data_IF_026287289567
#
_entry.id   IF_026287289567
#
_cell.length_a   1.000
_cell.length_b   1.000
_cell.length_c   1.000
_cell.angle_alpha   90.00
_cell.angle_beta   90.00
_cell.angle_gamma   90.00
#
_symmetry.space_group_name_H-M   'P 1'
#
loop_
_entity.id
_entity.type
_entity.pdbx_description
1 polymer ?
#
# COMPACT_ATOMS: atom_id res chain seq x y z
N UNK A 1 2.33 -14.98 73.36
CA UNK A 1 3.45 -14.87 71.84
C UNK A 1 2.26 -13.99 71.14
N UNK A 2 2.78 -12.61 70.73
CA UNK A 2 2.35 -11.66 69.75
C UNK A 2 3.42 -11.46 68.44
N UNK A 3 2.59 -11.69 67.80
CA UNK A 3 3.31 -11.30 66.25
C UNK A 3 2.84 -10.12 65.73
N UNK A 4 3.78 -9.40 65.52
CA UNK A 4 4.29 -8.00 65.22
C UNK A 4 4.41 -8.07 63.83
N UNK A 5 3.12 -7.32 63.33
CA UNK A 5 2.87 -6.97 61.37
C UNK A 5 3.71 -6.17 61.15
N UNK A 6 5.27 -6.23 60.48
CA UNK A 6 5.27 -4.80 60.10
C UNK A 6 4.88 -4.02 58.94
N UNK A 7 4.50 -2.98 58.43
CA UNK A 7 4.08 -1.97 58.00
C UNK A 7 5.26 -1.61 57.25
N UNK A 8 5.51 -1.76 55.65
CA UNK A 8 6.42 -1.23 55.32
C UNK A 8 6.29 0.34 54.90
N UNK A 9 7.25 1.01 55.10
CA UNK A 9 7.27 2.79 54.32
C UNK A 9 6.98 2.69 53.00
N UNK A 10 5.88 3.58 52.45
CA UNK A 10 5.73 4.01 51.29
C UNK A 10 5.92 5.34 51.35
N UNK A 11 7.46 5.95 51.44
CA UNK A 11 8.08 7.16 50.73
C UNK A 11 9.27 7.22 50.31
N UNK A 12 8.77 6.59 48.77
CA UNK A 12 9.64 7.15 47.63
C UNK A 12 8.90 8.07 46.42
N UNK A 13 9.45 9.21 46.77
CA UNK A 13 9.57 9.70 45.85
C UNK A 13 9.65 9.72 44.18
N UNK A 14 8.48 10.45 43.13
CA UNK A 14 8.79 9.29 42.00
C UNK A 14 9.64 10.09 41.20
N UNK A 15 10.45 9.98 40.44
CA UNK A 15 11.17 10.73 39.79
C UNK A 15 10.69 11.19 38.61
N UNK A 16 9.81 12.38 38.50
CA UNK A 16 9.30 13.42 37.73
C UNK A 16 9.90 13.35 36.65
N UNK A 17 10.31 12.99 35.42
CA UNK A 17 11.21 14.06 34.67
C UNK A 17 12.76 13.36 33.73
N UNK A 18 12.11 12.08 32.99
CA UNK A 18 13.46 11.74 32.10
C UNK A 18 12.86 10.56 31.04
N UNK A 19 11.58 9.99 31.41
CA UNK A 19 10.88 8.47 31.07
C UNK A 19 10.64 8.97 29.08
N UNK A 20 10.57 10.32 28.62
CA UNK A 20 10.48 10.64 27.43
C UNK A 20 11.47 10.45 26.76
N UNK A 21 12.74 11.43 26.86
CA UNK A 21 14.14 11.55 25.68
C UNK A 21 14.58 10.26 26.00
N UNK A 22 14.58 9.24 26.55
CA UNK A 22 15.12 7.83 26.95
C UNK A 22 14.59 6.83 25.97
N UNK A 23 13.20 7.06 25.75
CA UNK A 23 12.32 6.11 24.74
C UNK A 23 12.63 6.89 23.67
N UNK A 24 12.28 8.09 23.42
CA UNK A 24 12.78 8.60 22.25
C UNK A 24 14.17 8.19 21.41
N UNK A 25 14.99 8.09 22.32
CA UNK A 25 16.70 7.72 21.84
C UNK A 25 16.56 6.50 21.61
N UNK A 26 16.20 5.48 22.38
CA UNK A 26 15.74 4.14 22.25
C UNK A 26 15.31 3.59 20.90
N UNK A 27 13.68 4.61 20.44
CA UNK A 27 13.35 4.44 19.50
C UNK A 27 13.92 4.64 18.07
N UNK A 28 14.78 5.62 18.35
CA UNK A 28 15.87 6.56 17.26
C UNK A 28 16.81 5.23 16.64
N UNK A 29 17.51 5.02 18.11
CA UNK A 29 18.43 3.96 17.66
C UNK A 29 17.47 2.68 16.74
N UNK A 30 16.75 2.45 16.99
CA UNK A 30 16.11 1.07 15.79
C UNK A 30 15.84 1.19 15.01
N UNK A 31 15.63 2.84 14.38
CA UNK A 31 14.82 2.89 13.36
C UNK A 31 15.95 3.40 12.30
N UNK A 32 17.42 4.28 12.28
CA UNK A 32 18.01 4.68 12.36
C UNK A 32 18.99 3.43 10.84
N UNK A 33 19.39 2.51 11.43
CA UNK A 33 20.05 1.64 10.41
C UNK A 33 19.34 1.01 9.14
N UNK A 34 17.79 1.29 8.94
CA UNK A 34 16.91 0.46 8.48
C UNK A 34 16.91 2.36 7.19
N UNK A 35 16.65 3.05 8.10
CA UNK A 35 16.27 4.39 7.14
C UNK A 35 17.04 4.97 6.73
N UNK A 36 18.61 4.75 7.02
CA UNK A 36 19.70 4.99 6.53
C UNK A 36 20.16 4.29 4.97
N UNK A 37 19.89 3.13 5.05
CA UNK A 37 19.64 1.88 3.70
C UNK A 37 18.83 2.52 2.79
N UNK A 38 17.48 2.59 2.97
CA UNK A 38 16.39 3.28 2.21
C UNK A 38 17.54 4.58 1.91
N UNK A 39 17.45 5.52 2.30
CA UNK A 39 18.15 6.87 1.80
C UNK A 39 19.05 6.90 1.05
N UNK A 40 20.27 5.81 1.59
CA UNK A 40 21.49 5.54 1.04
C UNK A 40 20.91 4.74 -0.77
N UNK A 41 19.89 3.62 -0.46
CA UNK A 41 19.54 3.12 -1.99
C UNK A 41 18.88 4.72 -2.80
N UNK A 42 18.12 5.41 -2.11
CA UNK A 42 17.71 6.46 -2.77
C UNK A 42 18.84 7.68 -3.72
N UNK A 43 19.60 7.87 -2.75
CA UNK A 43 21.06 8.65 -3.19
C UNK A 43 21.29 8.15 -4.58
N UNK A 44 21.30 6.97 -4.46
CA UNK A 44 22.31 6.39 -5.39
C UNK A 44 20.89 5.98 -6.94
N UNK A 45 19.72 5.73 -6.85
CA UNK A 45 18.58 6.15 -7.48
C UNK A 45 18.21 7.49 -8.26
N UNK A 46 18.81 8.59 -7.68
CA UNK A 46 18.79 10.24 -7.59
C UNK A 46 19.91 10.19 -8.83
N UNK A 47 21.22 10.04 -8.06
CA UNK A 47 21.80 10.03 -8.87
C UNK A 47 22.45 9.27 -10.09
N UNK A 48 22.08 8.04 -10.28
CA UNK A 48 21.54 7.35 -11.39
C UNK A 48 20.74 8.06 -12.57
N UNK A 49 19.68 8.67 -12.21
CA UNK A 49 18.49 9.23 -12.30
C UNK A 49 19.31 10.76 -13.26
N UNK A 50 19.94 11.46 -12.54
CA UNK A 50 20.75 12.44 -12.66
C UNK A 50 21.71 12.34 -13.98
N UNK A 51 22.93 11.71 -13.68
CA UNK A 51 23.28 10.60 -14.57
C UNK A 51 22.71 10.39 -15.87
N UNK A 52 21.68 10.05 -15.91
CA UNK A 52 21.01 9.35 -17.52
C UNK A 52 20.75 10.70 -18.06
N UNK A 53 19.93 11.38 -17.24
CA UNK A 53 19.51 12.87 -17.57
C UNK A 53 20.75 13.87 -18.45
N UNK A 54 21.85 13.80 -17.95
CA UNK A 54 23.07 14.48 -18.01
C UNK A 54 23.66 13.88 -19.13
N UNK A 55 23.51 11.97 -19.54
CA UNK A 55 23.97 11.74 -21.01
C UNK A 55 22.98 11.97 -22.39
N UNK A 56 22.11 11.66 -21.81
CA UNK A 56 20.52 11.63 -23.11
C UNK A 56 19.48 12.78 -22.90
N UNK A 57 19.96 13.94 -22.63
CA UNK A 57 19.04 15.17 -21.56
C UNK A 57 17.59 14.82 -21.50
N UNK A 58 17.09 13.39 -21.38
CA UNK A 58 15.93 13.53 -20.89
C UNK A 58 15.90 11.88 -19.69
N UNK A 59 15.42 12.13 -18.68
CA UNK A 59 15.48 10.56 -17.81
C UNK A 59 14.23 10.02 -18.51
N UNK A 60 14.91 8.75 -18.88
CA UNK A 60 14.00 7.25 -19.11
C UNK A 60 13.58 6.79 -18.50
N UNK A 61 14.27 6.69 -16.81
CA UNK A 61 13.91 5.95 -15.86
C UNK A 61 13.78 6.56 -14.44
N UNK A 62 12.28 6.96 -14.26
CA UNK A 62 12.44 7.82 -12.97
C UNK A 62 13.12 7.21 -11.70
N UNK A 63 13.39 8.41 -11.02
CA UNK A 63 14.27 7.78 -9.79
C UNK A 63 13.29 6.74 -8.54
N UNK A 64 11.96 6.77 -8.56
CA UNK A 64 10.88 5.54 -7.95
C UNK A 64 11.18 4.49 -8.41
N UNK A 65 11.07 4.20 -10.18
CA UNK A 65 11.31 2.97 -10.93
C UNK A 65 12.61 2.30 -9.87
N UNK A 66 13.96 3.48 -10.42
CA UNK A 66 15.50 3.12 -9.76
C UNK A 66 15.13 2.34 -8.42
N UNK A 67 14.71 3.07 -6.83
CA UNK A 67 14.39 2.86 -6.05
C UNK A 67 14.35 1.74 -5.69
N UNK A 68 13.12 1.30 -6.48
CA UNK A 68 12.04 0.27 -6.07
C UNK A 68 13.16 -0.81 -6.90
N UNK A 69 13.40 -0.93 -7.64
CA UNK A 69 14.69 -1.89 -8.36
C UNK A 69 15.94 -2.32 -7.70
N UNK A 70 16.05 -0.95 -7.51
CA UNK A 70 17.55 -1.26 -6.13
C UNK A 70 17.15 -1.99 -5.48
N UNK A 71 16.06 -1.60 -4.16
CA UNK A 71 15.83 -1.94 -3.35
C UNK A 71 15.26 -3.55 -2.92
N UNK A 72 14.92 -3.98 -4.09
CA UNK A 72 14.16 -5.51 -4.70
C UNK A 72 15.87 -6.31 -5.34
N UNK A 73 16.92 -5.58 -6.07
CA UNK A 73 18.03 -6.31 -5.91
C UNK A 73 18.93 -6.17 -4.92
N UNK A 74 18.83 -5.38 -3.70
CA UNK A 74 19.51 -5.42 -2.45
C UNK A 74 19.15 -6.85 -1.87
N UNK A 75 17.89 -6.83 -1.72
CA UNK A 75 16.95 -7.61 -0.73
C UNK A 75 17.45 -9.23 -1.57
N UNK A 76 17.51 -9.12 -2.74
CA UNK A 76 17.63 -10.74 -3.71
C UNK A 76 19.20 -10.97 -3.45
N UNK A 77 19.73 -10.59 -3.42
CA UNK A 77 21.48 -10.54 -3.36
C UNK A 77 21.85 -10.53 -1.86
N UNK A 78 21.20 -9.58 -0.75
CA UNK A 78 21.47 -9.64 0.56
C UNK A 78 20.32 -9.79 1.66
N UNK A 79 20.15 -10.07 2.30
CA UNK A 79 19.03 -10.27 3.35
C UNK A 79 19.27 -9.33 4.24
N UNK A 80 18.47 -8.29 4.86
CA UNK A 80 18.92 -7.56 5.74
C UNK A 80 18.82 -8.18 7.08
N UNK A 81 19.64 -7.70 8.05
CA UNK A 81 19.72 -8.36 9.53
C UNK A 81 18.25 -7.44 10.32
N UNK A 82 17.93 -8.32 11.31
CA UNK A 82 17.12 -8.00 12.18
C UNK A 82 16.90 -6.36 12.43
N UNK A 83 18.89 -5.68 12.70
CA UNK A 83 18.37 -4.40 12.78
C UNK A 83 17.72 -3.69 12.04
N UNK A 84 17.80 -3.83 10.76
CA UNK A 84 17.59 -2.81 9.65
C UNK A 84 15.86 -3.03 9.51
N UNK A 85 15.56 -4.27 10.06
CA UNK A 85 13.94 -4.14 9.34
C UNK A 85 13.03 -3.35 10.20
N UNK A 86 13.58 -2.88 11.29
CA UNK A 86 12.41 -1.64 11.96
C UNK A 86 12.45 -0.57 11.13
N UNK A 87 13.67 0.01 10.49
CA UNK A 87 13.81 1.25 9.65
C UNK A 87 12.74 0.88 8.23
N UNK A 88 13.31 -0.19 7.93
CA UNK A 88 13.00 -0.32 6.66
C UNK A 88 11.01 -0.12 6.77
N UNK A 89 10.45 -0.88 7.64
CA UNK A 89 9.48 -1.30 8.02
C UNK A 89 8.55 0.21 8.01
N UNK A 90 9.23 1.17 9.29
CA UNK A 90 9.02 2.49 8.97
C UNK A 90 8.97 3.27 7.93
N UNK A 91 10.18 3.33 6.82
CA UNK A 91 9.99 4.34 5.53
C UNK A 91 9.19 3.52 4.83
N UNK A 92 8.59 2.41 4.67
CA UNK A 92 7.51 1.87 3.73
C UNK A 92 6.30 1.87 4.41
N UNK A 93 6.27 2.31 5.42
CA UNK A 93 4.41 2.58 5.73
C UNK A 93 4.29 4.37 6.37
N UNK A 94 5.25 4.03 7.09
CA UNK A 94 5.06 6.02 7.72
C UNK A 94 5.61 7.15 6.94
N UNK A 95 6.28 6.77 6.30
CA UNK A 95 7.29 7.89 5.57
C UNK A 95 6.25 7.98 4.18
N UNK A 96 5.81 6.76 3.58
CA UNK A 96 5.03 6.74 2.82
C UNK A 96 3.32 7.52 3.16
N UNK A 97 2.90 7.06 4.27
CA UNK A 97 1.96 7.76 4.76
C UNK A 97 2.06 9.15 4.85
N UNK A 98 2.85 9.85 5.25
CA UNK A 98 3.45 11.35 5.45
C UNK A 98 3.49 12.13 3.59
N UNK A 99 4.39 11.50 2.88
CA UNK A 99 4.05 11.50 1.52
C UNK A 99 2.89 11.82 0.69
N UNK A 100 2.37 10.82 0.94
CA UNK A 100 0.72 10.74 0.46
C UNK A 100 -0.07 11.82 1.02
N UNK A 101 0.05 12.33 2.25
CA UNK A 101 -0.63 13.10 2.63
C UNK A 101 -0.15 14.90 2.37
N UNK A 102 1.46 14.62 1.99
CA UNK A 102 1.75 16.14 1.63
C UNK A 102 1.41 16.48 0.06
N UNK A 103 1.31 15.25 -0.80
CA UNK A 103 0.51 15.42 -2.51
C UNK A 103 -0.74 15.47 -2.93
N UNK A 104 -1.73 15.94 -1.27
CA UNK A 104 -2.82 16.38 -1.04
C UNK A 104 -3.00 17.48 -1.81
N UNK A 105 -1.66 18.72 -1.40
CA UNK A 105 -1.20 20.16 -1.40
C UNK A 105 -1.06 20.27 -2.60
N UNK A 106 -0.84 19.09 -3.65
CA UNK A 106 -0.56 19.56 -5.03
C UNK A 106 -1.67 19.24 -5.76
N UNK A 107 -3.16 18.62 -5.07
CA UNK A 107 -4.57 17.94 -5.72
C UNK A 107 -4.89 18.58 -5.93
N UNK A 108 -6.33 19.82 -7.07
CA UNK A 108 -7.16 20.14 -7.06
C UNK A 108 -8.18 19.27 -6.96
N UNK A 109 -9.71 19.80 -5.53
CA UNK A 109 -10.76 18.99 -5.60
C UNK A 109 -11.42 19.15 -6.46
N UNK A 110 -11.43 20.55 -7.53
CA UNK A 110 -12.27 20.67 -8.43
C UNK A 110 -11.98 19.40 -9.75
N UNK A 111 -10.74 19.02 -9.93
CA UNK A 111 -11.04 18.05 -10.95
C UNK A 111 -11.23 16.26 -10.62
N UNK A 112 -11.44 16.46 -8.95
CA UNK A 112 -11.93 15.40 -8.74
C UNK A 112 -12.85 15.37 -9.03
N UNK A 113 -13.83 16.28 -8.45
CA UNK A 113 -15.45 16.73 -8.78
C UNK A 113 -15.89 16.93 -10.58
N UNK A 114 -15.58 17.50 -11.12
CA UNK A 114 -14.89 17.14 -12.69
C UNK A 114 -15.00 15.89 -13.82
N UNK A 115 -14.62 15.14 -12.52
CA UNK A 115 -14.64 13.92 -13.27
C UNK A 115 -15.63 12.93 -12.84
N UNK A 116 -16.47 13.79 -12.05
CA UNK A 116 -18.07 12.93 -12.10
C UNK A 116 -18.09 12.38 -10.95
N UNK A 117 -19.82 11.72 -10.95
CA UNK A 117 -20.50 10.97 -9.93
C UNK A 117 -20.11 9.31 -10.62
N UNK A 118 -20.00 9.37 -11.92
CA UNK A 118 -19.84 8.32 -12.88
C UNK A 118 -19.12 7.48 -12.54
N UNK A 119 -17.68 8.09 -12.47
CA UNK A 119 -16.13 7.51 -11.92
C UNK A 119 -15.76 6.65 -10.71
N UNK A 120 -17.24 7.56 -9.73
CA UNK A 120 -16.95 7.09 -8.41
C UNK A 120 -17.85 5.96 -8.09
N UNK A 121 -18.66 6.20 -9.12
CA UNK A 121 -19.45 4.37 -9.15
C UNK A 121 -18.77 3.24 -10.17
N UNK A 122 -17.83 3.50 -11.17
CA UNK A 122 -17.45 3.13 -11.62
C UNK A 122 -16.17 2.26 -11.12
N UNK A 123 -15.26 3.26 -10.07
CA UNK A 123 -14.31 3.05 -9.34
C UNK A 123 -14.96 1.36 -8.06
N UNK A 124 -16.47 1.87 -7.61
CA UNK A 124 -17.05 0.58 -6.84
C UNK A 124 -17.75 0.09 -7.40
N UNK A 125 -18.13 -0.12 -8.38
CA UNK A 125 -18.06 -1.33 -9.08
C UNK A 125 -17.11 -1.98 -9.73
N UNK A 126 -15.91 -1.09 -10.12
CA UNK A 126 -14.63 -2.08 -10.96
C UNK A 126 -13.99 -2.98 -9.28
N UNK A 127 -14.12 -2.48 -8.41
CA UNK A 127 -13.97 -2.91 -6.83
C UNK A 127 -14.67 -4.29 -7.32
N UNK A 128 -15.60 -4.07 -6.99
CA UNK A 128 -16.84 -5.23 -6.28
C UNK A 128 -16.84 -6.39 -7.25
N UNK A 129 -16.91 -5.80 -8.98
CA UNK A 129 -16.87 -6.93 -9.65
C UNK A 129 -15.38 -7.51 -9.81
N UNK A 130 -14.53 -7.09 -9.73
CA UNK A 130 -12.97 -7.57 -9.40
C UNK A 130 -12.89 -8.26 -8.12
N UNK A 131 -13.72 -8.13 -6.93
CA UNK A 131 -13.61 -9.44 -5.50
C UNK A 131 -14.20 -10.16 -6.37
N UNK A 132 -15.62 -10.45 -6.79
CA UNK A 132 -16.41 -11.75 -6.57
C UNK A 132 -15.88 -12.23 -8.35
N UNK A 133 -15.27 -11.85 -9.25
CA UNK A 133 -14.79 -12.16 -10.37
C UNK A 133 -13.09 -12.98 -9.93
N UNK A 134 -12.40 -12.72 -9.18
CA UNK A 134 -11.55 -12.93 -8.60
C UNK A 134 -11.46 -14.15 -7.88
N UNK A 135 -12.47 -14.09 -6.97
CA UNK A 135 -12.86 -14.96 -6.22
C UNK A 135 -13.43 -16.22 -6.72
N UNK A 136 -13.95 -16.46 -7.67
CA UNK A 136 -14.59 -16.64 -8.58
C UNK A 136 -13.14 -17.83 -9.35
N UNK A 137 -12.62 -17.13 -10.20
CA UNK A 137 -11.49 -17.19 -10.67
C UNK A 137 -10.33 -18.05 -10.09
N UNK A 138 -10.58 -17.64 -8.72
CA UNK A 138 -9.29 -18.56 -7.70
C UNK A 138 -9.98 -19.74 -7.44
N UNK A 139 -11.62 -19.76 -6.80
CA UNK A 139 -12.02 -21.05 -6.69
C UNK A 139 -11.99 -21.87 -7.75
N UNK A 140 -12.62 -21.76 -8.76
CA UNK A 140 -12.66 -22.70 -10.17
C UNK A 140 -10.84 -23.41 -10.42
N UNK A 141 -9.54 -22.37 -9.79
CA UNK A 141 -8.33 -23.26 -9.93
C UNK A 141 -8.39 -23.87 -8.67
N UNK A 142 -8.91 -23.99 -7.83
CA UNK A 142 -9.12 -25.24 -6.49
C UNK A 142 -8.21 -24.61 -5.50
N UNK A 143 -8.28 -23.42 -5.50
CA UNK A 143 -8.08 -22.38 -4.24
C UNK A 143 -8.98 -22.78 -3.05
N UNK A 144 -8.30 -23.01 -2.03
CA UNK A 144 -9.60 -22.58 -0.46
C UNK A 144 -10.05 -21.20 -0.61
N UNK A 145 -11.10 -20.83 0.04
CA UNK A 145 -11.70 -19.69 -0.47
C UNK A 145 -11.16 -18.59 0.22
N UNK A 146 -10.31 -19.08 1.32
CA UNK A 146 -9.69 -18.25 2.44
C UNK A 146 -8.82 -17.54 1.68
N UNK A 147 -7.99 -18.17 0.76
CA UNK A 147 -6.91 -17.81 0.08
C UNK A 147 -7.53 -17.42 -0.93
N UNK A 148 -8.35 -17.60 -1.94
CA UNK A 148 -9.02 -16.49 -3.02
C UNK A 148 -9.45 -14.97 -2.54
N UNK A 149 -10.48 -14.93 -1.04
CA UNK A 149 -11.02 -13.73 -0.90
C UNK A 149 -9.55 -13.05 -0.38
N UNK A 150 -8.62 -13.47 0.35
CA UNK A 150 -7.29 -12.71 0.13
C UNK A 150 -6.35 -12.12 -0.94
N UNK A 151 -6.67 -13.45 -1.99
CA UNK A 151 -5.83 -12.86 -3.36
C UNK A 151 -7.21 -11.95 -4.40
N UNK A 152 -8.35 -11.89 -3.96
CA UNK A 152 -9.55 -11.13 -4.34
C UNK A 152 -9.43 -9.28 -3.93
N UNK A 153 -9.41 -9.43 -2.56
CA UNK A 153 -9.30 -8.28 -2.02
C UNK A 153 -7.63 -7.60 -1.96
N UNK A 154 -6.45 -8.60 -1.86
CA UNK A 154 -4.88 -7.52 -2.33
C UNK A 154 -5.36 -7.28 -3.90
N UNK A 155 -6.03 -8.26 -4.55
CA UNK A 155 -5.64 -7.23 -6.17
C UNK A 155 -6.76 -5.93 -6.53
N UNK A 156 -8.18 -6.12 -5.47
CA UNK A 156 -9.26 -5.36 -6.20
C UNK A 156 -8.97 -4.38 -5.16
N UNK A 157 -8.27 -3.66 -4.27
CA UNK A 157 -7.87 -2.73 -3.32
C UNK A 157 -6.83 -2.30 -3.26
N UNK A 158 -5.80 -2.48 -2.45
CA UNK A 158 -4.50 -1.88 -2.57
C UNK A 158 -3.46 -3.09 -1.93
N UNK A 159 -3.02 -4.74 -2.44
CA UNK A 159 -2.56 -5.50 -2.00
C UNK A 159 -1.91 -5.91 -0.56
N UNK A 160 -0.69 -5.89 0.18
CA UNK A 160 -0.69 -5.87 1.22
C UNK A 160 -1.37 -5.52 1.83
N UNK A 161 -2.16 -4.10 2.47
CA UNK A 161 -2.81 -3.68 3.20
C UNK A 161 -3.93 -4.11 3.37
N UNK A 162 -4.60 -4.61 2.38
CA UNK A 162 -5.87 -5.07 2.19
C UNK A 162 -5.30 -6.53 2.45
N UNK A 163 -4.85 -7.73 2.15
CA UNK A 163 -4.69 -8.83 2.54
C UNK A 163 -4.66 -9.14 4.27
N UNK A 164 -3.64 -7.60 5.01
CA UNK A 164 -3.34 -7.81 5.94
C UNK A 164 -4.56 -7.59 6.97
N UNK A 165 -5.23 -6.78 6.23
CA UNK A 165 -6.95 -6.33 7.41
C UNK A 165 -8.26 -7.47 6.91
N UNK A 166 -7.83 -8.02 5.99
CA UNK A 166 -9.23 -9.13 6.19
C UNK A 166 -8.56 -10.32 6.34
N UNK A 167 -7.22 -10.83 6.52
CA UNK A 167 -6.73 -11.93 6.95
C UNK A 167 -7.32 -12.43 8.33
N UNK A 168 -7.17 -11.65 9.52
CA UNK A 168 -8.37 -12.01 11.22
C UNK A 168 -9.67 -12.03 10.88
N UNK A 169 -10.02 -11.25 9.84
CA UNK A 169 -11.61 -11.41 10.04
C UNK A 169 -12.08 -12.40 9.69
N UNK A 170 -11.34 -13.04 8.52
CA UNK A 170 -12.13 -14.35 7.77
C UNK A 170 -11.18 -15.10 8.17
N UNK A 171 -10.22 -15.14 9.43
CA UNK A 171 -9.48 -16.41 9.97
C UNK A 171 -8.80 -17.20 8.81
N UNK A 172 -7.44 -16.39 8.23
CA UNK A 172 -6.96 -16.88 7.28
C UNK A 172 -5.87 -17.48 8.15
N UNK A 173 -5.20 -18.43 7.30
CA UNK A 173 -3.91 -19.38 7.91
C UNK A 173 -2.84 -18.47 7.73
N UNK A 174 -1.69 -18.48 8.41
CA UNK A 174 -0.88 -17.18 8.00
C UNK A 174 0.11 -17.50 6.95
N UNK A 175 0.29 -19.05 6.67
CA UNK A 175 0.68 -19.55 5.43
C UNK A 175 0.55 -18.48 4.34
N UNK A 176 -0.91 -18.72 4.27
CA UNK A 176 -1.85 -18.24 2.85
C UNK A 176 -1.68 -16.41 2.99
N UNK A 177 -1.80 -15.67 4.07
CA UNK A 177 -0.94 -14.38 4.37
C UNK A 177 -0.01 -14.42 3.58
N UNK A 178 1.10 -14.75 4.22
CA UNK A 178 2.56 -14.84 3.45
C UNK A 178 2.37 -14.90 2.57
N UNK A 179 2.06 -15.87 1.67
CA UNK A 179 2.11 -15.93 -0.01
C UNK A 179 1.38 -15.08 -0.62
N UNK A 180 0.12 -14.72 -0.22
CA UNK A 180 -0.65 -13.39 -0.94
C UNK A 180 -0.16 -12.27 -0.66
N UNK A 181 0.62 -11.57 0.30
CA UNK A 181 1.69 -10.66 0.63
C UNK A 181 2.67 -10.42 -0.19
N UNK A 182 3.52 -11.91 -0.53
CA UNK A 182 4.60 -12.00 -1.14
C UNK A 182 4.35 -11.38 -2.89
N UNK A 183 3.13 -12.65 -3.56
CA UNK A 183 2.66 -12.27 -4.60
C UNK A 183 2.58 -10.85 -5.30
N UNK A 184 1.56 -10.40 -4.27
CA UNK A 184 1.27 -9.27 -4.66
C UNK A 184 2.75 -7.62 -4.51
N UNK A 185 3.36 -7.93 -3.64
CA UNK A 185 4.44 -7.22 -3.74
C UNK A 185 5.67 -7.37 -4.95
N UNK A 186 5.65 -8.24 -5.56
CA UNK A 186 6.19 -9.01 -6.58
C UNK A 186 5.52 -8.79 -7.97
N UNK A 187 4.24 -8.90 -8.25
CA UNK A 187 3.13 -8.34 -9.04
C UNK A 187 3.23 -6.90 -9.10
N UNK A 188 3.28 -5.81 -7.87
CA UNK A 188 3.79 -4.93 -7.82
C UNK A 188 4.81 -4.22 -8.38
N UNK A 189 5.84 -4.86 -8.41
CA UNK A 189 6.94 -4.05 -9.07
C UNK A 189 6.40 -4.82 -10.58
N UNK A 190 6.17 -5.43 -10.64
CA UNK A 190 5.93 -5.76 -12.44
C UNK A 190 4.84 -4.91 -13.10
N UNK A 191 3.95 -4.39 -12.19
CA UNK A 191 3.05 -3.81 -12.96
C UNK A 191 3.66 -2.28 -13.13
N UNK A 192 4.12 -1.43 -11.54
CA UNK A 192 5.28 -0.31 -12.33
C UNK A 192 5.85 -0.16 -13.27
N UNK A 193 6.59 -1.79 -13.91
CA UNK A 193 7.71 -1.36 -15.05
C UNK A 193 6.71 -2.07 -16.27
N UNK A 194 6.00 -2.81 -16.18
CA UNK A 194 5.11 -3.19 -17.22
C UNK A 194 3.78 -1.98 -17.76
N UNK A 195 3.51 -1.74 -16.76
CA UNK A 195 1.99 -0.74 -16.92
C UNK A 195 2.03 0.33 -18.01
N UNK A 196 3.41 1.41 -17.72
CA UNK A 196 3.69 2.07 -19.14
C UNK A 196 4.18 1.98 -20.31
N UNK A 197 4.38 0.58 -20.65
CA UNK A 197 4.70 -0.18 -21.84
C UNK A 197 3.19 -0.34 -22.81
N UNK A 198 2.74 -0.48 -21.80
CA UNK A 198 0.87 -0.07 -22.67
C UNK A 198 0.65 0.77 -23.45
N UNK A 199 0.83 1.90 -22.69
CA UNK A 199 0.71 3.36 -23.05
C UNK A 199 0.38 3.26 -24.67
N UNK A 200 1.58 3.14 -25.65
CA UNK A 200 1.14 3.03 -27.15
C UNK A 200 1.03 2.12 -27.37
N UNK A 201 0.72 0.99 -26.91
CA UNK A 201 -0.20 -0.29 -27.41
C UNK A 201 -2.09 0.14 -27.35
N UNK A 202 -2.15 0.98 -26.38
CA UNK A 202 -3.82 0.84 -26.18
C UNK A 202 -4.64 2.11 -26.42
N UNK A 203 -3.36 2.99 -26.45
CA UNK A 203 -3.82 4.41 -27.15
C UNK A 203 -4.79 5.36 -26.17
N UNK A 204 -4.42 5.33 -25.09
CA UNK A 204 -5.22 5.76 -24.11
C UNK A 204 -4.59 7.30 -23.72
N UNK A 205 -5.17 8.37 -23.17
CA UNK A 205 -5.29 9.44 -23.25
C UNK A 205 -4.47 9.61 -21.45
N UNK A 206 -3.69 10.83 -21.20
CA UNK A 206 -3.20 10.65 -19.75
C UNK A 206 -4.66 10.66 -18.66
N UNK A 207 -5.77 10.76 -19.26
CA UNK A 207 -6.72 11.18 -18.23
C UNK A 207 -7.02 9.05 -17.69
N UNK A 208 -7.28 8.45 -19.10
CA UNK A 208 -7.71 7.44 -19.42
C UNK A 208 -6.65 5.98 -18.68
N UNK A 209 -5.04 6.64 -18.81
CA UNK A 209 -4.22 6.09 -17.94
C UNK A 209 -4.07 5.84 -16.91
N UNK A 210 -4.35 7.48 -16.28
CA UNK A 210 -4.07 7.73 -14.98
C UNK A 210 -5.38 6.57 -13.99
N UNK A 211 -6.52 6.57 -14.80
CA UNK A 211 -7.35 5.70 -14.05
C UNK A 211 -7.42 4.39 -14.36
N UNK A 212 -6.58 3.98 -15.75
CA UNK A 212 -6.46 2.70 -15.56
C UNK A 212 -5.41 2.52 -14.66
N UNK A 213 -4.37 3.02 -14.14
CA UNK A 213 -2.70 3.17 -13.01
C UNK A 213 -3.50 3.11 -11.48
N UNK A 214 -4.45 3.58 -11.42
CA UNK A 214 -5.14 3.92 -10.30
C UNK A 214 -6.02 2.82 -9.76
N UNK A 215 -6.71 1.76 -10.76
CA UNK A 215 -7.64 1.01 -10.26
C UNK A 215 -6.57 -0.64 -10.33
N UNK A 216 -5.34 -0.61 -11.08
CA UNK A 216 -4.56 -1.69 -11.45
C UNK A 216 -2.98 -1.65 -10.50
N UNK A 217 -2.50 -0.87 -10.10
CA UNK A 217 -1.62 -1.04 -9.36
C UNK A 217 -1.80 -1.02 -7.87
N UNK A 218 -1.13 -1.56 -7.38
CA UNK A 218 -1.31 -2.22 -5.64
C UNK A 218 -0.98 -0.80 -5.03
N UNK A 219 0.36 -0.41 -5.07
CA UNK A 219 0.38 0.74 -3.44
C UNK A 219 0.15 2.07 -3.98
N UNK A 220 -0.15 3.12 -3.67
CA UNK A 220 0.39 4.60 -3.74
C UNK A 220 1.06 4.79 -4.59
N UNK A 221 2.35 4.51 -4.13
CA UNK A 221 3.86 5.12 -4.41
C UNK A 221 3.87 4.63 -5.64
N UNK A 222 3.45 2.87 -6.04
CA UNK A 222 3.39 2.64 -7.29
C UNK A 222 2.98 2.55 -7.89
N UNK A 223 1.53 3.38 -7.97
CA UNK A 223 0.83 4.10 -8.39
C UNK A 223 1.85 5.50 -9.31
N UNK A 224 2.52 6.33 -8.42
CA UNK A 224 2.92 7.48 -8.63
C UNK A 224 4.49 6.97 -9.37
N UNK A 225 5.38 5.64 -9.56
CA UNK A 225 6.03 5.47 -10.37
C UNK A 225 5.78 4.84 -11.20
N UNK A 226 4.20 4.51 -11.73
CA UNK A 226 3.41 4.46 -12.60
C UNK A 226 3.44 5.24 -13.96
N UNK A 227 2.76 6.46 -13.14
CA UNK A 227 2.02 7.13 -13.45
C UNK A 227 3.18 8.66 -13.80
N UNK A 228 4.12 9.14 -12.92
CA UNK A 228 4.97 10.11 -13.39
C UNK A 228 5.85 10.04 -14.72
N UNK A 229 6.11 9.07 -15.24
CA UNK A 229 6.76 8.74 -16.69
C UNK A 229 5.88 9.27 -18.11
N UNK A 230 4.43 9.37 -17.20
CA UNK A 230 3.57 9.39 -18.75
C UNK A 230 2.58 11.15 -18.72
N UNK A 231 2.44 11.39 -17.63
CA UNK A 231 2.46 12.90 -16.83
C UNK A 231 1.33 13.13 -15.59
N UNK A 232 1.52 14.60 -15.32
CA UNK A 232 1.21 15.20 -14.44
C UNK A 232 -0.64 14.92 -14.15
N UNK A 233 -1.17 14.90 -15.33
CA UNK A 233 -2.82 14.88 -15.15
C UNK A 233 -2.95 13.19 -14.95
N UNK A 234 -1.96 12.30 -15.54
CA UNK A 234 -2.01 10.52 -15.28
C UNK A 234 -1.79 10.77 -13.57
N UNK A 235 -0.88 10.90 -12.83
CA UNK A 235 -0.40 10.88 -11.50
C UNK A 235 -1.75 11.46 -10.96
N UNK A 236 -2.22 12.38 -10.98
CA UNK A 236 -3.40 13.17 -10.21
C UNK A 236 -4.66 12.30 -10.19
N UNK A 237 -4.97 12.01 -11.46
CA UNK A 237 -5.92 10.69 -11.90
C UNK A 237 -5.78 9.60 -10.79
N UNK A 238 -4.70 9.56 -11.18
CA UNK A 238 -4.25 7.64 -11.08
C UNK A 238 -4.50 7.58 -9.41
N UNK A 239 -3.44 8.86 -8.80
CA UNK A 239 -3.26 8.97 -7.18
C UNK A 239 -4.82 8.61 -6.59
N UNK A 240 -6.13 9.74 -7.44
CA UNK A 240 -7.19 9.94 -6.63
C UNK A 240 -7.92 8.66 -6.73
N UNK A 241 -8.19 8.16 -8.03
CA UNK A 241 -8.81 6.67 -7.91
C UNK A 241 -7.97 5.81 -7.40
N UNK A 242 -7.14 5.54 -6.89
CA UNK A 242 -6.31 4.98 -6.23
C UNK A 242 -6.72 4.53 -4.43
N UNK A 243 -6.86 6.22 -4.16
CA UNK A 243 -7.51 6.49 -2.03
C UNK A 243 -8.78 6.65 -2.73
N UNK A 244 -9.49 6.55 -3.69
CA UNK A 244 -11.04 5.92 -3.50
C UNK A 244 -11.12 4.32 -3.19
N UNK A 245 -10.17 3.71 -4.01
CA UNK A 245 -9.93 1.79 -4.01
C UNK A 245 -9.98 1.98 -2.29
N UNK A 246 -8.82 2.66 -1.70
CA UNK A 246 -8.54 2.39 -0.28
C UNK A 246 -9.43 2.82 0.63
N UNK A 247 -9.96 3.66 0.19
CA UNK A 247 -11.42 3.89 1.13
C UNK A 247 -12.34 2.36 1.20
N UNK A 248 -12.57 1.85 -0.01
CA UNK A 248 -13.23 0.81 -0.01
C UNK A 248 -12.74 -0.72 0.80
N UNK A 249 -11.94 -0.55 1.30
CA UNK A 249 -11.16 -1.20 2.20
C UNK A 249 -12.03 -1.25 3.82
N UNK A 250 -12.82 0.15 4.06
CA UNK A 250 -13.79 -0.05 5.16
C UNK A 250 -15.35 -0.81 4.85
N UNK A 251 -15.52 -0.67 3.92
CA UNK A 251 -17.00 -1.63 3.15
C UNK A 251 -16.74 -2.92 3.53
N UNK A 252 -15.17 -3.44 2.84
CA UNK A 252 -15.43 -4.67 2.17
C UNK A 252 -14.95 -5.36 3.36
N UNK A 253 -14.53 -5.11 4.49
CA UNK A 253 -14.13 -5.32 5.53
C UNK A 253 -15.25 -5.65 6.65
N UNK A 254 -16.21 -4.90 6.38
CA UNK A 254 -17.11 -4.59 6.88
C UNK A 254 -18.54 -5.73 6.36
N UNK A 255 -18.51 -6.04 5.16
CA UNK A 255 -18.79 -7.12 3.94
C UNK A 255 -18.89 -8.60 4.44
N UNK A 256 -17.22 -8.40 4.85
CA UNK A 256 -16.47 -9.78 5.07
C UNK A 256 -16.71 -10.22 6.46
N UNK A 257 -16.56 -9.51 7.50
CA UNK A 257 -16.56 -9.86 8.73
C UNK A 257 -18.52 -10.26 8.97
N UNK A 258 -19.48 -9.76 8.32
CA UNK A 258 -21.14 -10.10 8.25
C UNK A 258 -20.63 -11.37 8.07
N UNK A 259 -19.84 -11.74 6.97
CA UNK A 259 -19.92 -13.39 5.89
C UNK A 259 -19.17 -13.54 6.41
N UNK A 260 -18.15 -13.93 7.20
CA UNK A 260 -17.32 -14.84 8.30
C UNK A 260 -18.18 -16.11 8.52
N UNK A 261 -18.60 -15.55 9.36
CA UNK A 261 -19.71 -17.19 10.52
C UNK A 261 -20.13 -18.26 9.09
N UNK A 262 -20.32 -17.37 7.83
CA UNK A 262 -20.55 -18.60 6.94
C UNK A 262 -19.28 -19.33 5.96
N UNK A 263 -18.01 -19.03 6.66
CA UNK A 263 -16.98 -19.39 5.75
C UNK A 263 -16.81 -21.17 6.02
N UNK A 264 -16.59 -21.89 5.48
CA UNK A 264 -16.24 -22.95 5.76
C UNK A 264 -14.98 -23.09 6.89
N UNK A 265 -15.49 -23.99 8.35
CA UNK A 265 -14.27 -23.79 9.19
C UNK A 265 -12.84 -23.99 8.73
N UNK A 266 -11.78 -23.16 9.25
CA UNK A 266 -10.09 -23.68 9.00
C UNK A 266 -10.38 -25.59 8.80
N UNK A 267 -8.89 -26.01 8.49
CA UNK A 267 -8.76 -27.37 8.56
C UNK A 267 -8.17 -27.36 10.11
N UNK A 268 -8.06 -28.33 10.22
CA UNK A 268 -7.10 -28.46 12.16
C UNK A 268 -5.58 -28.24 12.05
N UNK A 269 -5.37 -27.41 11.13
CA UNK A 269 -4.27 -27.32 10.92
C UNK A 269 -3.56 -25.54 11.02
N UNK A 270 -4.90 -24.93 10.92
CA UNK A 270 -4.66 -23.56 10.69
C UNK A 270 -4.31 -23.22 12.52
N UNK A 271 -3.12 -22.55 12.77
CA UNK A 271 -2.86 -21.48 13.36
C UNK A 271 -3.46 -19.83 12.81
N UNK A 272 -3.91 -19.37 13.59
CA UNK A 272 -4.86 -17.98 13.18
C UNK A 272 -3.69 -16.77 13.25
N UNK A 273 -3.73 -16.26 12.01
CA UNK A 273 -2.83 -14.92 11.87
C UNK A 273 -3.03 -13.84 13.06
N UNK A 274 -2.76 -14.20 14.15
CA UNK A 274 -3.52 -13.12 15.38
C UNK A 274 -3.68 -13.49 16.92
N UNK A 275 -2.42 -13.65 17.51
CA UNK A 275 -3.17 -14.17 18.96
C UNK A 275 -3.63 -13.78 19.71
N UNK A 276 -5.22 -13.87 19.11
CA UNK A 276 -6.62 -13.47 19.72
C UNK A 276 -6.86 -15.18 20.85
N UNK A 277 -6.76 -15.25 21.97
CA UNK A 277 -7.55 -16.39 22.62
C UNK A 277 -8.68 -16.31 22.47
N UNK A 278 -9.37 -17.82 22.28
CA UNK A 278 -10.88 -18.03 21.97
C UNK A 278 -11.63 -17.53 23.29
N UNK A 279 -12.78 -16.48 22.93
CA UNK A 279 -13.26 -15.89 23.80
C UNK A 279 -13.66 -14.22 24.48
N UNK A 280 -12.63 -13.71 23.26
CA UNK A 280 -12.77 -12.41 23.17
C UNK A 280 -13.88 -11.97 22.31
N UNK A 281 -14.88 -11.33 22.68
CA UNK A 281 -16.09 -10.80 22.34
C UNK A 281 -15.56 -9.89 20.98
N UNK A 282 -15.68 -9.88 19.69
CA UNK A 282 -15.23 -9.33 18.10
C UNK A 282 -15.91 -8.26 18.91
N UNK A 283 -15.13 -7.10 19.28
CA UNK A 283 -15.05 -5.58 19.55
C UNK A 283 -15.36 -5.41 17.68
N UNK A 284 -16.90 -4.63 17.33
CA UNK A 284 -16.57 -4.26 15.94
C UNK A 284 -15.78 -2.96 15.92
N UNK A 285 -15.48 -2.97 14.90
CA UNK A 285 -13.57 -1.77 14.48
C UNK A 285 -14.32 -0.89 14.83
N UNK A 286 -14.10 0.30 16.07
CA UNK A 286 -14.88 1.45 15.14
C UNK A 286 -14.81 1.97 13.82
N UNK A 287 -16.09 2.83 13.39
CA UNK A 287 -15.42 3.36 11.75
C UNK A 287 -14.36 4.56 11.56
N UNK A 288 -13.86 4.89 12.53
CA UNK A 288 -13.21 5.86 12.54
C UNK A 288 -11.73 5.13 12.42
N UNK A 289 -11.67 3.76 12.89
CA UNK A 289 -10.28 2.75 12.63
C UNK A 289 -9.93 1.86 11.43
N UNK A 290 -11.56 2.63 10.31
CA UNK A 290 -11.55 1.79 9.13
C UNK A 290 -10.46 2.77 7.97
N UNK A 291 -10.84 4.31 8.08
CA UNK A 291 -10.59 5.19 7.40
C UNK A 291 -8.92 5.24 7.66
N UNK A 292 -7.48 4.84 7.02
CA UNK A 292 -6.37 5.74 7.69
C UNK A 292 -6.03 6.92 7.74
N UNK A 293 -5.18 7.63 8.22
CA UNK A 293 -5.44 8.56 8.62
C UNK A 293 -4.91 10.06 7.62
N UNK A 294 -3.73 8.72 6.98
CA UNK A 294 -3.09 9.98 5.62
C UNK A 294 -4.21 9.95 4.55
N UNK A 295 -5.09 9.42 4.56
CA UNK A 295 -5.95 9.93 3.41
C UNK A 295 -7.09 11.00 4.04
N UNK A 296 -7.14 10.93 5.42
CA UNK A 296 -7.88 12.46 6.03
C UNK A 296 -6.97 13.38 5.34
N UNK A 297 -5.47 13.44 5.98
CA UNK A 297 -4.72 14.47 5.65
C UNK A 297 -4.65 14.59 4.23
N UNK A 298 -4.61 14.01 3.39
CA UNK A 298 -4.80 14.65 2.06
C UNK A 298 -5.81 14.74 1.39
N UNK A 299 -6.98 15.01 1.89
CA UNK A 299 -8.27 15.37 1.87
C UNK A 299 -8.19 16.64 2.17
N UNK A 300 -7.95 16.98 3.26
CA UNK A 300 -8.17 17.96 3.80
C UNK A 300 -6.74 19.04 3.54
N UNK A 301 -5.48 18.87 3.04
CA UNK A 301 -4.59 18.94 2.19
C UNK A 301 -5.21 19.47 0.98
N UNK A 302 -5.74 18.42 -0.08
CA UNK A 302 -6.78 18.99 -0.86
C UNK A 302 -7.48 19.97 -0.95
N UNK A 303 -8.16 19.82 0.34
CA UNK A 303 -9.87 20.96 0.40
C UNK A 303 -8.71 22.48 0.28
N UNK A 304 -7.98 22.69 1.47
CA UNK A 304 -7.32 23.89 1.95
C UNK A 304 -6.74 24.60 0.44
N UNK A 305 -5.97 23.43 -0.42
CA UNK A 305 -5.61 24.07 -1.64
C UNK A 305 -6.73 24.75 -2.53
N UNK A 306 -8.12 23.71 -2.97
CA UNK A 306 -9.27 24.08 -3.66
C UNK A 306 -9.53 25.38 -2.98
N UNK A 307 -9.46 25.72 -2.02
CA UNK A 307 -9.77 27.01 -1.05
C UNK A 307 -9.18 27.96 -1.27
N UNK A 308 -7.97 27.73 -2.28
CA UNK A 308 -6.55 28.91 -1.93
C UNK A 308 -6.38 29.38 -0.87
N UNK A 309 -6.24 28.56 0.47
CA UNK A 309 -5.79 28.46 1.56
C UNK A 309 -4.11 28.06 1.40
N UNK A 310 -3.89 27.39 0.70
CA UNK A 310 -2.18 27.29 0.16
C UNK A 310 -2.19 27.87 -0.86
N UNK A 311 -0.74 29.13 -0.18
CA UNK A 311 -0.06 29.49 -1.22
C UNK A 311 0.08 28.92 -2.24
N UNK A 312 0.65 29.78 -3.71
CA UNK A 312 1.20 28.71 -5.34
C UNK A 312 2.74 28.70 -4.77
N UNK A 313 3.72 29.43 -3.68
CA UNK A 313 4.69 29.28 -3.27
C UNK A 313 4.81 27.95 -2.77
N UNK A 314 4.40 27.55 -2.07
CA UNK A 314 4.04 26.13 -0.82
C UNK A 314 4.10 25.10 -1.74
N UNK A 315 3.36 25.25 -2.83
CA UNK A 315 2.92 23.95 -3.50
C UNK A 315 4.30 23.21 -4.10
N UNK A 316 5.35 23.67 -4.73
CA UNK A 316 6.41 23.14 -5.47
C UNK A 316 7.56 22.80 -4.58
N UNK A 317 7.55 23.71 -3.18
CA UNK A 317 8.19 22.66 -1.86
C UNK A 317 7.80 21.71 -1.39
N UNK A 318 6.43 21.32 -1.37
CA UNK A 318 5.58 20.44 -0.40
C UNK A 318 5.93 19.27 -1.58
N UNK A 319 5.45 19.72 -2.83
CA UNK A 319 5.55 18.43 -3.47
C UNK A 319 6.70 17.35 -4.05
N UNK A 320 8.01 18.36 -3.75
CA UNK A 320 9.47 17.95 -3.81
C UNK A 320 9.73 17.67 -2.49
N UNK A 321 8.92 17.88 -1.13
CA UNK A 321 9.48 17.14 -0.41
C UNK A 321 8.43 15.60 -0.54
N UNK A 322 7.14 15.57 -0.90
CA UNK A 322 6.58 14.53 -0.92
C UNK A 322 6.76 13.54 -1.94
N UNK A 323 7.83 14.51 -3.15
CA UNK A 323 8.41 13.14 -4.30
C UNK A 323 9.80 12.70 -3.67
N UNK A 324 10.42 13.27 -2.69
CA UNK A 324 11.59 12.47 -1.78
C UNK A 324 11.19 11.38 -1.19
N UNK A 325 10.08 12.03 0.12
CA UNK A 325 9.76 10.94 0.75
C UNK A 325 9.13 9.32 0.21
N UNK A 326 8.55 10.32 -1.07
CA UNK A 326 7.93 8.71 -1.91
C UNK A 326 8.91 8.14 -2.68
N UNK A 327 10.18 8.56 -3.24
CA UNK A 327 11.64 7.58 -3.24
C UNK A 327 11.89 6.51 -2.41
N UNK A 328 12.34 7.47 -1.06
CA UNK A 328 12.63 6.99 0.13
C UNK A 328 12.06 5.62 0.46
N UNK A 329 10.27 5.49 0.31
CA UNK A 329 9.04 4.87 0.25
C UNK A 329 9.65 3.60 -0.42
N UNK A 330 9.50 3.60 -1.88
CA UNK A 330 10.10 2.93 -3.06
C UNK A 330 11.23 2.14 -2.41
N UNK A 331 11.63 2.60 -2.55
CA UNK A 331 13.48 2.27 -1.87
C UNK A 331 13.33 0.47 -0.60
N UNK A 332 12.30 1.21 0.04
CA UNK A 332 12.02 0.81 1.36
C UNK A 332 10.90 -0.50 1.10
N UNK A 333 9.89 -0.32 -0.09
CA UNK A 333 9.47 -1.34 -0.33
C UNK A 333 10.15 -2.16 -1.32
N UNK A 334 10.93 -1.85 -2.24
CA UNK A 334 11.65 -2.69 -2.70
C UNK A 334 12.44 -3.72 -2.18
N UNK A 335 13.11 -3.31 -0.86
CA UNK A 335 13.61 -4.38 0.13
C UNK A 335 12.86 -4.84 0.91
N UNK A 336 11.62 -4.70 0.73
CA UNK A 336 10.39 -5.54 1.42
C UNK A 336 10.26 -6.99 0.07
N UNK A 337 10.63 -7.15 -1.35
CA UNK A 337 10.51 -7.94 -2.20
C UNK A 337 11.58 -9.03 -2.20
N UNK A 338 11.48 -10.01 -2.35
CA UNK A 338 12.18 -11.15 -2.36
C UNK A 338 11.50 -12.04 -3.55
N UNK A 339 12.30 -11.90 -4.98
CA UNK A 339 12.01 -12.65 -5.84
C UNK A 339 11.91 -14.09 -5.97
N UNK A 340 12.67 -14.60 -4.57
CA UNK A 340 13.20 -16.17 -4.85
C UNK A 340 11.76 -16.50 -4.11
N UNK A 341 10.92 -16.14 -3.69
CA UNK A 341 9.73 -16.39 -2.78
C UNK A 341 8.85 -16.66 -3.58
N UNK A 342 8.85 -16.07 -5.15
CA UNK A 342 7.97 -16.40 -6.11
C UNK A 342 8.22 -18.57 -6.65
N UNK A 343 9.73 -18.27 -6.59
CA UNK A 343 10.08 -19.74 -7.29
C UNK A 343 9.13 -21.09 -5.75
N UNK A 344 9.33 -20.57 -4.49
CA UNK A 344 8.63 -21.68 -3.50
C UNK A 344 7.58 -21.45 -3.50
N UNK A 345 6.44 -20.86 -4.15
CA UNK A 345 4.85 -20.89 -3.70
C UNK A 345 4.72 -21.44 -4.66
N UNK A 346 3.62 -22.54 -4.86
CA UNK A 346 3.02 -23.42 -6.02
C UNK A 346 2.39 -23.10 -6.75
N UNK A 347 2.73 -23.40 -8.22
CA UNK A 347 1.69 -23.35 -9.56
C UNK A 347 0.52 -22.24 -9.80
N UNK A 348 0.04 -23.76 -8.85
CA UNK A 348 -1.63 -22.96 -8.60
C UNK A 348 -1.94 -21.50 -8.12
N UNK A 349 -1.20 -21.43 -7.31
CA UNK A 349 -0.99 -19.59 -6.77
C UNK A 349 -1.34 -19.02 -7.40
N UNK A 350 0.18 -18.79 -8.23
CA UNK A 350 1.00 -17.73 -9.02
C UNK A 350 -0.12 -17.71 -10.38
N UNK A 351 -0.36 -18.99 -10.76
CA UNK A 351 -1.68 -18.67 -12.05
C UNK A 351 -2.98 -18.10 -11.36
N UNK A 352 -3.56 -18.58 -10.29
CA UNK A 352 -4.79 -17.81 -10.04
C UNK A 352 -4.45 -16.59 -9.59
N UNK A 353 -2.77 -15.92 -9.15
CA UNK A 353 -3.01 -14.89 -8.79
C UNK A 353 -2.72 -13.54 -9.82
N UNK A 354 -1.46 -14.12 -10.87
CA UNK A 354 -1.57 -13.79 -12.20
C UNK A 354 -2.93 -13.65 -12.73
N UNK A 355 -4.02 -14.32 -13.30
CA UNK A 355 -5.15 -14.36 -14.27
C UNK A 355 -6.04 -13.82 -13.33
N UNK A 356 -6.06 -13.68 -11.81
CA UNK A 356 -6.97 -12.22 -10.75
C UNK A 356 -6.28 -11.18 -11.30
N UNK A 357 -4.92 -10.67 -11.65
CA UNK A 357 -4.73 -9.50 -11.91
C UNK A 357 -5.04 -8.86 -13.45
N UNK A 358 -4.66 -10.22 -14.50
CA UNK A 358 -5.55 -9.70 -15.77
C UNK A 358 -6.54 -9.83 -15.99
N UNK A 359 -7.74 -10.51 -15.01
CA UNK A 359 -8.99 -10.15 -14.98
C UNK A 359 -9.40 -8.81 -14.29
N UNK A 360 -8.40 -8.41 -13.31
CA UNK A 360 -8.49 -6.87 -12.83
C UNK A 360 -8.55 -6.01 -14.28
N UNK A 361 -7.10 -6.28 -14.81
CA UNK A 361 -6.42 -5.44 -16.13
C UNK A 361 -7.98 -4.89 -17.16
N UNK A 362 -8.39 -6.30 -17.39
CA UNK A 362 -9.18 -6.45 -18.20
C UNK A 362 -11.28 -5.69 -17.42
N UNK A 363 -11.29 -5.70 -17.12
CA UNK A 363 -12.64 -5.10 -15.63
C UNK A 363 -12.05 -3.51 -16.20
N UNK A 364 -10.67 -3.07 -15.52
CA UNK A 364 -10.38 -1.40 -15.96
C UNK A 364 -10.49 -1.19 -16.94
N UNK A 365 -9.98 -1.63 -18.44
CA UNK A 365 -9.92 -1.16 -19.54
C UNK A 365 -11.58 -1.40 -20.28
N UNK A 366 -12.47 -2.13 -19.80
CA UNK A 366 -13.99 -2.35 -20.14
C UNK A 366 -14.78 -1.08 -19.33
N UNK A 367 -13.86 -0.67 -18.25
CA UNK A 367 -14.89 0.44 -17.50
C UNK A 367 -14.79 1.36 -18.08
N UNK A 368 -13.23 1.64 -18.34
CA UNK A 368 -12.43 2.87 -18.97
C UNK A 368 -13.01 3.38 -20.38
N UNK A 369 -13.33 2.31 -21.21
CA UNK A 369 -13.73 2.13 -22.41
C UNK A 369 -15.83 2.65 -22.13
N UNK A 370 -16.46 1.66 -21.66
CA UNK A 370 -17.72 1.80 -21.35
C UNK A 370 -17.91 3.22 -20.86
N UNK A 371 -17.31 3.73 -20.11
CA UNK A 371 -17.93 4.67 -19.34
C UNK A 371 -17.59 6.24 -20.42
N UNK A 372 -17.05 6.03 -21.74
CA UNK A 372 -16.54 6.81 -22.52
C UNK A 372 -15.45 7.95 -21.72
N UNK A 373 -14.86 7.81 -20.63
CA UNK A 373 -13.66 8.44 -19.78
C UNK A 373 -12.22 8.90 -20.98
N UNK A 374 -12.63 10.26 -21.18
CA UNK A 374 -11.99 10.91 -22.11
C UNK A 374 -10.90 11.73 -21.91
#
# INVERSE_FOLDING_TARGET
MTVRTAVPDRSGAAPTGSRGASAWAGAAGTLLPGLLLCLGITAVAQALQAGEEHLTGHPYVEALVLAILLGTAVRTAWVPGARFKAGIAFSAKQVLEVAVTLLGAAVSLGAIVASGPALLAGIVGAVALTILASCALCRALGLPVRMALLIACGNAICGNSAIAAVAPVIGADSRDVAAAIAFTAVLGVLMVLGLPLFVPLIGFSEHQYGVLAGLTVYAVPQVLAATVPVGPLATQVGTLVKLVRVLMLGPVVLALSLLAPRLPAAGASAKPAGGSAPGSARRRPGFFKLVPWFILGFLALASLRSLGLIPDAWVAPISRLAGFLTIVSMAALGLGVDVRVLAQVGGRVTMAVTASLGVLLAIAVLLIRGLGIG
#
